data_IF_330742233855
#
_entry.id   IF_330742233855
#
_cell.length_a   1.000
_cell.length_b   1.000
_cell.length_c   1.000
_cell.angle_alpha   90.00
_cell.angle_beta   90.00
_cell.angle_gamma   90.00
#
_symmetry.space_group_name_H-M   'P 1'
#
loop_
_entity.id
_entity.type
_entity.pdbx_description
1 polymer ?
#
# COMPACT_ATOMS: atom_id res chain seq x y z
N UNK A 1 20.47 -49.78 15.14
CA UNK A 1 19.13 -49.17 14.68
C UNK A 1 19.12 -48.17 15.92
N UNK A 2 19.91 -47.75 16.50
CA UNK A 2 20.00 -46.53 17.48
C UNK A 2 20.48 -45.27 16.72
N UNK A 3 21.25 -45.38 16.14
CA UNK A 3 22.24 -44.60 15.54
C UNK A 3 21.25 -43.69 14.31
N UNK A 4 20.72 -44.66 13.54
CA UNK A 4 19.69 -44.44 12.44
C UNK A 4 19.01 -43.72 13.09
N UNK A 5 17.81 -43.99 14.18
CA UNK A 5 17.28 -43.19 14.08
C UNK A 5 17.45 -41.68 15.11
N UNK A 6 18.76 -41.65 15.09
CA UNK A 6 19.08 -40.19 15.73
C UNK A 6 19.35 -39.30 14.78
N UNK A 7 19.90 -40.05 13.22
CA UNK A 7 20.64 -39.34 12.08
C UNK A 7 19.02 -38.48 11.27
N UNK A 8 17.51 -39.29 11.41
CA UNK A 8 16.38 -39.08 10.98
C UNK A 8 15.70 -38.01 11.52
N UNK A 9 16.18 -38.04 13.16
CA UNK A 9 15.53 -36.82 14.31
C UNK A 9 16.51 -35.86 13.97
N UNK A 10 18.00 -35.79 13.53
CA UNK A 10 18.51 -34.63 13.34
C UNK A 10 18.29 -34.15 11.84
N UNK A 11 17.63 -34.83 11.03
CA UNK A 11 17.60 -33.97 9.57
C UNK A 11 16.35 -33.38 9.86
N UNK A 12 15.29 -33.78 10.20
CA UNK A 12 13.84 -33.43 10.67
C UNK A 12 13.64 -31.77 11.37
N UNK A 13 14.89 -31.76 12.10
CA UNK A 13 14.64 -30.25 12.87
C UNK A 13 15.86 -29.20 11.78
N UNK A 14 16.68 -29.36 10.92
CA UNK A 14 17.22 -28.68 10.12
C UNK A 14 16.15 -28.03 9.23
N UNK A 15 15.36 -28.92 9.11
CA UNK A 15 14.54 -28.63 7.87
C UNK A 15 13.46 -27.14 8.40
N UNK A 16 13.09 -26.80 9.76
CA UNK A 16 12.45 -25.70 10.34
C UNK A 16 12.90 -24.45 9.80
N UNK A 17 14.37 -24.17 9.78
CA UNK A 17 15.27 -23.05 10.09
C UNK A 17 15.44 -22.20 8.40
N UNK A 18 14.23 -22.43 7.77
CA UNK A 18 14.08 -21.73 6.22
C UNK A 18 13.30 -20.68 6.97
N UNK A 19 13.73 -19.81 8.01
CA UNK A 19 12.79 -18.26 7.80
C UNK A 19 13.13 -17.82 6.51
N UNK A 20 11.69 -17.83 6.49
CA UNK A 20 10.78 -17.09 4.97
C UNK A 20 11.02 -15.75 5.62
N UNK A 21 11.99 -14.98 4.68
CA UNK A 21 12.14 -13.48 5.30
C UNK A 21 10.66 -12.92 5.05
N UNK A 22 9.55 -12.92 6.00
CA UNK A 22 7.94 -12.56 5.53
C UNK A 22 8.13 -11.02 5.05
N UNK A 23 7.52 -11.14 3.41
CA UNK A 23 7.53 -9.44 2.91
C UNK A 23 6.61 -8.73 4.07
N UNK A 24 7.29 -7.52 3.74
CA UNK A 24 6.52 -6.21 4.57
C UNK A 24 5.31 -5.62 4.23
N UNK A 25 4.44 -6.00 4.78
CA UNK A 25 3.28 -5.06 4.43
C UNK A 25 2.83 -3.55 5.24
N UNK A 26 2.71 -3.09 4.35
CA UNK A 26 2.85 -1.50 4.73
C UNK A 26 1.40 -0.81 4.20
N UNK A 27 1.37 0.08 4.80
CA UNK A 27 -0.43 0.81 4.66
C UNK A 27 0.21 2.19 4.81
N UNK A 28 -0.07 3.11 3.87
CA UNK A 28 0.30 4.47 4.06
C UNK A 28 -1.55 5.35 3.75
N UNK A 29 -1.73 6.08 5.08
CA UNK A 29 -2.89 6.26 4.93
C UNK A 29 -2.99 8.07 4.35
N UNK A 30 -4.09 8.24 3.56
CA UNK A 30 -3.86 9.70 2.93
C UNK A 30 -5.60 10.13 3.16
N UNK A 31 -5.37 11.47 4.11
CA UNK A 31 -7.18 11.64 4.39
C UNK A 31 -7.24 13.32 3.85
N UNK A 32 -5.93 13.62 3.11
CA UNK A 32 -5.93 15.11 3.06
C UNK A 32 -4.50 15.53 1.30
N UNK A 33 -5.61 15.30 0.32
CA UNK A 33 -4.20 15.61 -0.84
C UNK A 33 -3.59 16.32 -0.83
N UNK A 34 -3.93 17.68 -0.23
CA UNK A 34 -3.23 19.10 0.00
C UNK A 34 -1.69 19.07 1.03
N UNK A 35 -2.15 18.14 2.07
CA UNK A 35 -0.94 18.23 3.25
C UNK A 35 -0.18 16.33 3.21
N UNK A 36 -0.92 16.49 2.61
CA UNK A 36 0.20 14.57 2.64
C UNK A 36 0.08 14.03 0.90
N UNK A 37 -0.54 14.10 0.33
CA UNK A 37 -0.14 13.35 -1.12
C UNK A 37 1.19 13.22 -1.40
N UNK A 38 1.44 14.68 -1.92
CA UNK A 38 3.14 14.97 -2.06
C UNK A 38 4.22 14.23 -1.60
N UNK A 39 4.15 14.47 -0.11
CA UNK A 39 5.22 13.79 0.69
C UNK A 39 4.61 12.44 0.81
N UNK A 40 3.62 11.63 0.56
CA UNK A 40 3.03 10.73 0.65
C UNK A 40 3.85 9.62 -0.26
N UNK A 41 3.44 9.84 -1.46
CA UNK A 41 4.72 9.48 -2.87
C UNK A 41 5.73 9.56 -2.84
N UNK A 42 6.58 11.00 -2.33
CA UNK A 42 7.74 10.41 -1.61
C UNK A 42 7.86 9.68 -1.08
N UNK A 43 7.38 9.38 -0.32
CA UNK A 43 7.50 8.35 1.40
C UNK A 43 7.53 7.00 0.28
N UNK A 44 6.30 6.72 -0.15
CA UNK A 44 6.49 5.51 -0.83
C UNK A 44 7.68 4.84 -1.57
N UNK A 45 7.76 5.98 -2.37
CA UNK A 45 9.68 6.13 -3.20
C UNK A 45 10.30 5.69 -2.76
N UNK A 46 10.96 6.45 -1.55
CA UNK A 46 11.82 6.24 -0.54
C UNK A 46 11.89 4.75 -0.42
N UNK A 47 10.70 4.47 0.12
CA UNK A 47 10.37 3.06 1.17
C UNK A 47 10.76 1.82 0.13
N UNK A 48 10.44 2.02 -0.72
CA UNK A 48 10.92 0.89 -2.30
C UNK A 48 12.36 1.07 -2.57
N UNK A 49 13.02 2.37 -2.53
CA UNK A 49 14.04 2.37 -2.85
C UNK A 49 15.20 1.33 -1.61
N UNK A 50 14.74 1.27 -0.49
CA UNK A 50 15.51 0.79 0.66
C UNK A 50 14.53 -0.68 0.54
N UNK A 51 13.32 -1.04 0.45
CA UNK A 51 12.57 -2.45 0.83
C UNK A 51 12.27 -2.59 -0.40
N UNK A 52 12.81 -3.16 -1.94
CA UNK A 52 11.66 -3.22 -3.23
C UNK A 52 10.69 -4.73 -2.93
N UNK A 53 10.97 -5.15 -1.64
CA UNK A 53 10.09 -6.20 -1.82
C UNK A 53 8.67 -5.88 -0.84
N UNK A 54 9.11 -4.49 -0.27
CA UNK A 54 7.41 -4.29 0.27
C UNK A 54 6.03 -3.63 -0.44
N UNK A 55 5.50 -4.65 0.32
CA UNK A 55 3.98 -4.84 -0.18
C UNK A 55 3.10 -3.50 0.48
N UNK A 56 3.48 -2.87 -0.69
CA UNK A 56 2.55 -0.98 -0.01
C UNK A 56 1.38 -0.81 -0.60
N UNK A 57 0.05 -0.51 0.12
CA UNK A 57 -1.16 -0.06 -0.44
C UNK A 57 -1.19 1.74 0.53
N UNK A 58 -1.73 2.10 -0.28
CA UNK A 58 -2.07 3.47 -0.37
C UNK A 58 -3.55 3.56 -0.20
N UNK A 59 -3.89 3.96 0.93
CA UNK A 59 -5.32 4.12 1.47
C UNK A 59 -5.86 5.65 1.43
N UNK A 60 -6.96 5.54 0.69
CA UNK A 60 -7.39 6.98 0.39
C UNK A 60 -8.99 7.42 0.96
N UNK A 61 -9.17 8.20 1.73
CA UNK A 61 -10.66 8.85 1.96
C UNK A 61 -10.57 10.68 1.91
N UNK A 62 -12.22 10.98 2.48
CA UNK A 62 -11.70 12.16 2.45
C UNK A 62 -11.51 13.13 1.20
N UNK A 63 -10.79 14.55 1.24
CA UNK A 63 -9.89 14.87 0.84
C UNK A 63 -8.68 14.37 0.41
N UNK A 64 -8.58 12.91 0.74
CA UNK A 64 -6.90 12.80 0.63
C UNK A 64 -7.31 11.47 -0.96
N UNK A 65 -8.98 11.54 -1.61
CA UNK A 65 -8.73 11.31 -2.94
C UNK A 65 -8.21 12.30 -3.62
N UNK A 66 -8.19 13.08 -3.67
CA UNK A 66 -8.07 14.53 -4.55
C UNK A 66 -6.98 14.04 -5.54
N UNK A 67 -5.88 13.43 -5.52
CA UNK A 67 -4.53 13.75 -6.21
C UNK A 67 -4.73 12.63 -7.00
N UNK A 68 -5.57 11.49 -6.99
CA UNK A 68 -6.15 10.62 -7.62
C UNK A 68 -7.16 10.66 -8.78
N UNK A 69 -7.31 12.18 -8.90
CA UNK A 69 -8.56 12.35 -9.58
C UNK A 69 -7.73 12.58 -11.22
N UNK A 70 -8.49 12.23 -12.32
CA UNK A 70 -8.11 12.88 -13.40
C UNK A 70 -7.56 14.34 -13.72
N UNK A 71 -6.33 14.39 -13.98
CA UNK A 71 -5.75 15.55 -14.52
C UNK A 71 -5.49 16.38 -13.18
N UNK A 72 -5.94 16.01 -11.76
CA UNK A 72 -4.99 16.64 -10.37
C UNK A 72 -3.76 16.73 -10.07
N UNK A 73 -3.28 18.14 -9.98
CA UNK A 73 -2.06 18.73 -9.99
C UNK A 73 -1.29 19.05 -8.71
N UNK A 74 -0.48 18.81 -8.20
CA UNK A 74 0.30 19.72 -7.13
C UNK A 74 0.36 21.21 -6.88
N UNK A 75 0.61 21.75 -5.98
CA UNK A 75 0.69 23.04 -5.34
C UNK A 75 1.85 23.75 -6.31
N UNK A 76 2.82 23.10 -7.68
CA UNK A 76 3.61 23.21 -8.30
C UNK A 76 3.22 23.33 -9.97
N UNK A 77 1.93 22.49 -9.71
CA UNK A 77 1.23 22.84 -10.97
C UNK A 77 1.73 21.01 -11.86
N UNK A 78 2.42 20.26 -11.00
CA UNK A 78 2.86 19.20 -11.72
C UNK A 78 1.48 18.02 -11.27
N UNK A 79 1.34 17.05 -12.79
CA UNK A 79 0.08 16.58 -12.22
C UNK A 79 0.53 15.04 -11.36
N UNK A 80 0.10 14.43 -10.66
CA UNK A 80 -0.04 13.29 -9.85
C UNK A 80 -0.01 11.89 -10.25
N UNK A 81 -0.76 12.40 -11.62
CA UNK A 81 -0.55 10.93 -12.78
C UNK A 81 0.48 10.02 -12.64
N UNK A 82 1.75 10.51 -13.02
CA UNK A 82 3.09 10.27 -13.39
C UNK A 82 3.40 9.31 -12.60
N UNK A 83 4.05 10.31 -11.48
CA UNK A 83 4.34 9.27 -9.91
C UNK A 83 3.24 8.57 -9.21
N UNK A 84 2.05 8.65 -9.30
CA UNK A 84 1.56 7.77 -9.33
C UNK A 84 1.42 6.31 -10.06
N UNK A 85 1.56 6.57 -11.46
CA UNK A 85 1.74 5.20 -12.35
C UNK A 85 3.02 5.12 -12.26
N UNK A 86 3.74 5.46 -11.94
CA UNK A 86 5.59 4.92 -11.50
C UNK A 86 5.60 3.51 -10.46
N UNK A 87 5.04 4.67 -9.28
CA UNK A 87 4.41 3.49 -8.13
C UNK A 87 3.68 2.60 -7.88
N UNK A 88 2.84 2.33 -8.84
CA UNK A 88 1.96 1.40 -9.50
C UNK A 88 2.71 0.68 -10.22
N UNK A 89 3.47 0.63 -11.42
CA UNK A 89 4.60 -0.05 -12.21
C UNK A 89 5.75 -0.83 -10.97
N UNK A 90 5.75 -0.46 -10.23
CA UNK A 90 6.67 -0.64 -8.62
C UNK A 90 6.00 -1.65 -8.05
N UNK A 91 4.47 -1.95 -8.32
CA UNK A 91 3.88 -2.93 -7.36
C UNK A 91 2.68 -2.27 -5.95
N UNK A 92 2.77 -0.81 -6.15
CA UNK A 92 2.06 0.02 -4.53
C UNK A 92 0.11 0.02 -5.64
N UNK A 93 -0.59 -0.45 -4.32
CA UNK A 93 -1.64 -0.36 -4.78
C UNK A 93 -2.27 1.22 -4.15
N UNK A 94 -3.00 1.64 -5.27
CA UNK A 94 -4.01 2.91 -4.67
C UNK A 94 -5.40 2.79 -4.31
N UNK A 95 -5.91 2.44 -2.92
CA UNK A 95 -7.17 2.57 -2.99
C UNK A 95 -8.37 3.89 -2.47
N UNK A 96 -9.27 3.96 -3.48
CA UNK A 96 -10.55 5.19 -2.82
C UNK A 96 -11.18 4.54 -2.44
N UNK A 97 -11.61 5.09 -1.39
CA UNK A 97 -13.24 4.81 -0.20
C UNK A 97 -14.33 5.37 -1.17
N UNK A 98 -15.01 3.98 -1.35
CA UNK A 98 -16.45 4.23 -1.93
C UNK A 98 -17.52 5.23 -1.27
N UNK A 99 -17.38 5.25 -0.13
CA UNK A 99 -18.17 6.06 0.91
C UNK A 99 -17.11 7.55 0.67
N UNK A 100 -16.51 7.80 0.07
CA UNK A 100 -16.01 9.15 0.06
C UNK A 100 -16.46 9.34 -1.37
N UNK A 101 -16.67 8.29 -2.42
CA UNK A 101 -17.17 8.91 -3.59
C UNK A 101 -18.73 9.02 -3.71
N UNK A 102 -19.30 8.62 -2.83
CA UNK A 102 -21.21 8.30 -2.95
C UNK A 102 -20.98 10.05 -1.99
N UNK A 103 -20.25 9.95 -1.08
CA UNK A 103 -20.62 11.34 -0.15
C UNK A 103 -20.19 13.20 -0.48
N UNK A 104 -19.31 12.67 -1.60
CA UNK A 104 -19.06 13.65 -2.41
C UNK A 104 -19.39 13.62 -4.19
N UNK A 105 -20.57 12.72 -4.11
CA UNK A 105 -20.79 12.63 -5.73
C UNK A 105 -19.86 12.34 -6.67
N UNK A 106 -18.72 11.80 -6.49
CA UNK A 106 -17.75 11.41 -7.28
C UNK A 106 -18.04 9.96 -7.77
N UNK A 107 -17.60 9.62 -9.55
CA UNK A 107 -17.67 9.02 -9.90
C UNK A 107 -16.26 7.99 -10.56
N UNK A 108 -16.21 6.89 -10.41
CA UNK A 108 -14.60 6.02 -10.75
C UNK A 108 -14.43 6.45 -11.90
N UNK A 109 -15.02 6.79 -12.90
CA UNK A 109 -14.66 7.22 -14.17
C UNK A 109 -13.97 8.71 -14.27
N UNK A 110 -13.92 9.48 -13.04
CA UNK A 110 -13.14 10.60 -12.79
C UNK A 110 -11.67 10.53 -12.07
N UNK A 111 -11.74 9.11 -12.04
CA UNK A 111 -9.90 8.68 -11.86
C UNK A 111 -9.01 8.32 -12.29
N UNK A 112 -7.88 8.46 -11.64
CA UNK A 112 -6.54 7.84 -12.58
C UNK A 112 -7.13 6.32 -13.11
N UNK A 113 -6.46 5.88 -14.03
CA UNK A 113 -6.63 4.00 -14.37
C UNK A 113 -5.93 3.13 -13.22
N UNK A 114 -4.84 3.49 -12.48
CA UNK A 114 -4.21 3.03 -11.39
C UNK A 114 -5.18 2.83 -10.25
N UNK A 115 -6.01 3.85 -9.87
CA UNK A 115 -6.67 3.59 -8.34
C UNK A 115 -7.72 2.43 -8.78
N UNK A 116 -7.80 1.83 -7.63
CA UNK A 116 -8.36 0.70 -7.25
C UNK A 116 -9.60 1.60 -5.88
N UNK A 117 -10.70 0.35 -5.94
CA UNK A 117 -11.96 1.28 -5.08
C UNK A 117 -11.48 -0.22 -3.71
N UNK A 118 -12.16 0.71 -2.56
CA UNK A 118 -12.43 -0.16 -1.62
C UNK A 118 -14.11 0.33 -1.03
N UNK A 119 -14.87 -0.32 -0.61
CA UNK A 119 -16.23 -0.30 0.28
C UNK A 119 -16.08 0.91 0.95
N UNK A 120 -14.72 1.00 2.23
CA UNK A 120 -14.34 1.80 3.12
C UNK A 120 -13.31 1.81 3.57
N UNK A 121 -12.58 2.77 3.28
CA UNK A 121 -11.36 3.23 3.54
C UNK A 121 -10.77 3.27 4.70
N UNK A 122 -11.66 3.43 5.92
CA UNK A 122 -11.59 3.17 7.44
C UNK A 122 -11.69 1.95 7.68
N UNK A 123 -12.20 0.81 7.20
CA UNK A 123 -12.15 -0.53 7.31
C UNK A 123 -11.28 -1.10 6.84
N UNK A 124 -10.63 -1.03 5.74
CA UNK A 124 -9.49 -0.98 4.95
C UNK A 124 -8.64 -0.93 5.63
N UNK A 125 -8.14 0.05 6.49
CA UNK A 125 -6.76 0.07 6.77
C UNK A 125 -6.85 -0.32 8.07
N UNK A 126 -7.89 -0.74 9.19
CA UNK A 126 -7.87 -1.88 10.02
C UNK A 126 -7.78 -3.15 9.99
N UNK A 127 -8.66 -3.91 8.28
CA UNK A 127 -8.06 -5.21 8.52
C UNK A 127 -6.80 -4.99 7.60
N UNK A 128 -6.23 -4.19 7.21
CA UNK A 128 -4.61 -4.16 6.16
C UNK A 128 -3.65 -4.22 7.48
N UNK A 129 -3.90 -3.58 8.94
CA UNK A 129 -3.09 -3.67 10.54
C UNK A 129 -3.31 -5.11 10.84
N UNK A 130 -4.65 -5.80 11.30
CA UNK A 130 -5.02 -7.21 11.56
C UNK A 130 -4.53 -8.35 10.70
N UNK A 131 -4.00 -7.91 9.60
CA UNK A 131 -3.32 -8.50 8.55
C UNK A 131 -1.61 -8.89 8.55
N UNK A 132 -1.28 -7.86 9.56
CA UNK A 132 0.03 -7.24 9.98
C UNK A 132 0.90 -6.00 9.46
N UNK A 133 -0.01 -5.18 8.63
CA UNK A 133 0.73 -4.26 7.79
C UNK A 133 0.81 -3.23 9.03
N UNK A 134 2.26 -2.52 8.34
CA UNK A 134 2.62 -1.38 9.55
C UNK A 134 2.03 0.19 8.99
N UNK A 135 1.27 0.90 10.07
CA UNK A 135 0.71 1.98 9.49
C UNK A 135 1.57 2.92 9.31
N UNK A 136 1.22 3.73 8.36
CA UNK A 136 2.45 5.06 7.82
C UNK A 136 1.10 6.29 7.68
N UNK A 137 1.07 7.49 8.25
CA UNK A 137 0.57 8.39 8.18
C UNK A 137 1.52 9.44 7.52
N UNK A 138 1.43 10.12 5.99
CA UNK A 138 2.37 11.13 5.90
C UNK A 138 2.49 12.00 6.37
#
# INVERSE_FOLDING_TARGET
MRRLRQILASVLLAACAASAWAQDLVVYHIDDTAQQALKGLRNVRNHLDVDPTAKITVVTHALGVDFLLEGAKDANGSLYAGPVAALVARGVKFEVCEITLKNRNLKKEQFLQEADFTPSGVVRLAKLQQQGAAYIKP
#
